data_IF_594762381569
#
_entry.id   IF_594762381569
#
_cell.length_a   1.000
_cell.length_b   1.000
_cell.length_c   1.000
_cell.angle_alpha   90.00
_cell.angle_beta   90.00
_cell.angle_gamma   90.00
#
_symmetry.space_group_name_H-M   'P 1'
#
loop_
_entity.id
_entity.type
_entity.pdbx_description
1 polymer ?
#
# COMPACT_ATOMS: atom_id res chain seq x y z
N UNK A 1 -9.41 -43.42 -10.57
CA UNK A 1 -9.59 -42.30 -11.07
C UNK A 1 -9.19 -41.15 -10.44
N UNK A 2 -8.44 -40.09 -10.73
CA UNK A 2 -7.54 -39.61 -9.38
C UNK A 2 -8.18 -38.33 -9.61
N UNK A 3 -8.22 -38.08 -8.47
CA UNK A 3 -8.58 -36.34 -8.24
C UNK A 3 -8.41 -35.37 -8.94
N UNK A 4 -9.54 -34.65 -9.60
CA UNK A 4 -9.07 -33.51 -10.51
C UNK A 4 -8.64 -32.50 -9.42
N UNK A 5 -7.75 -31.54 -9.04
CA UNK A 5 -7.28 -30.80 -8.84
C UNK A 5 -8.40 -29.18 -9.09
N UNK A 6 -9.15 -29.29 -7.50
CA UNK A 6 -10.11 -27.65 -7.90
C UNK A 6 -9.00 -26.83 -7.99
N UNK A 7 -8.70 -26.53 -9.25
CA UNK A 7 -8.37 -25.25 -9.67
C UNK A 7 -9.74 -24.49 -9.80
N UNK A 8 -9.75 -23.30 -8.82
CA UNK A 8 -10.65 -22.23 -8.96
C UNK A 8 -10.57 -21.29 -10.12
N UNK A 9 -11.75 -21.16 -11.22
CA UNK A 9 -11.92 -21.16 -11.91
C UNK A 9 -11.20 -19.35 -11.53
N UNK A 10 -10.38 -18.80 -11.93
CA UNK A 10 -9.95 -17.28 -11.23
C UNK A 10 -10.54 -16.43 -12.81
N UNK A 11 -11.62 -16.37 -12.10
CA UNK A 11 -12.24 -14.81 -13.12
C UNK A 11 -11.49 -13.93 -13.35
N UNK A 12 -11.04 -13.65 -14.41
CA UNK A 12 -10.31 -12.59 -14.95
C UNK A 12 -11.20 -11.38 -14.91
N UNK A 13 -10.89 -10.37 -14.22
CA UNK A 13 -11.55 -9.32 -13.57
C UNK A 13 -10.48 -8.03 -13.66
N UNK A 14 -11.58 -6.93 -13.95
CA UNK A 14 -10.87 -5.64 -13.30
C UNK A 14 -12.61 -4.99 -13.07
N UNK A 15 -12.43 -4.10 -11.52
CA UNK A 15 -13.32 -3.59 -11.10
C UNK A 15 -12.94 -2.34 -10.74
N UNK A 16 -13.78 -1.24 -11.54
CA UNK A 16 -13.73 0.45 -10.46
C UNK A 16 -14.55 0.16 -9.61
N UNK A 17 -14.04 0.98 -8.35
CA UNK A 17 -14.83 1.47 -7.65
C UNK A 17 -14.74 2.48 -7.48
N UNK A 18 -15.51 3.64 -8.11
CA UNK A 18 -15.17 5.19 -7.51
C UNK A 18 -15.63 5.78 -6.37
N UNK A 19 -15.36 7.14 -5.89
CA UNK A 19 -15.78 7.66 -5.01
C UNK A 19 -16.10 6.85 -3.33
N UNK A 20 -14.77 5.68 -3.09
CA UNK A 20 -14.96 4.74 -1.95
C UNK A 20 -14.45 5.57 -0.83
N UNK A 21 -15.23 5.97 0.22
CA UNK A 21 -15.17 6.94 1.67
C UNK A 21 -14.25 6.43 2.21
N UNK A 22 -13.42 7.47 2.43
CA UNK A 22 -11.88 7.46 3.48
C UNK A 22 -12.58 8.15 4.73
N UNK A 23 -11.77 8.50 5.47
CA UNK A 23 -11.82 9.38 6.90
C UNK A 23 -11.64 10.79 6.71
N UNK A 24 -12.73 11.24 7.05
CA UNK A 24 -13.68 12.86 6.49
C UNK A 24 -14.33 13.13 5.65
N UNK A 25 -13.87 14.00 4.42
CA UNK A 25 -14.79 14.23 3.33
C UNK A 25 -13.68 13.64 2.02
N UNK A 26 -12.82 12.92 2.07
CA UNK A 26 -11.92 12.63 1.02
C UNK A 26 -12.53 11.15 0.30
N UNK A 27 -12.13 11.04 -0.92
CA UNK A 27 -12.64 10.21 -1.63
C UNK A 27 -11.66 9.35 -2.45
N UNK A 28 -11.71 8.25 -2.58
CA UNK A 28 -10.33 7.24 -3.44
C UNK A 28 -11.51 6.58 -4.64
N UNK A 29 -10.73 6.69 -5.65
CA UNK A 29 -11.00 5.96 -6.68
C UNK A 29 -10.01 4.69 -6.45
N UNK A 30 -10.86 3.31 -6.55
CA UNK A 30 -9.68 2.08 -6.44
C UNK A 30 -9.91 1.93 -7.59
N UNK A 31 -9.29 0.84 -8.16
CA UNK A 31 -9.15 -0.17 -9.25
C UNK A 31 -8.65 -1.61 -9.14
N UNK A 32 -9.46 -2.31 -9.14
CA UNK A 32 -9.04 -4.20 -8.68
C UNK A 32 -8.46 -4.79 -10.29
N UNK A 33 -8.01 -5.28 -10.61
CA UNK A 33 -7.64 -5.88 -11.35
C UNK A 33 -6.66 -7.69 -11.47
N UNK A 34 -7.09 -8.42 -11.92
CA UNK A 34 -6.35 -9.63 -12.19
C UNK A 34 -5.71 -9.93 -13.54
N UNK A 35 -5.80 -8.91 -14.19
CA UNK A 35 -5.61 -8.72 -15.76
C UNK A 35 -3.83 -7.84 -15.69
N UNK A 36 -2.74 -8.40 -16.56
CA UNK A 36 -1.27 -7.78 -16.69
C UNK A 36 -1.80 -6.85 -17.47
N UNK A 37 -2.25 -6.61 -19.05
CA UNK A 37 -2.68 -5.20 -19.51
C UNK A 37 -3.50 -4.58 -18.84
N UNK A 38 -4.43 -4.47 -17.84
CA UNK A 38 -5.07 -3.42 -16.85
C UNK A 38 -4.15 -2.78 -16.40
N UNK A 39 -3.25 -3.92 -15.70
CA UNK A 39 -2.10 -3.32 -14.74
C UNK A 39 -1.62 -2.21 -15.34
N UNK A 40 -0.96 -2.30 -16.84
CA UNK A 40 -0.01 -1.05 -17.60
C UNK A 40 -0.61 0.12 -17.69
N UNK A 41 -1.95 -0.06 -17.73
CA UNK A 41 -2.80 0.62 -17.94
C UNK A 41 -3.07 2.37 -17.07
N UNK A 42 -3.35 0.94 -15.76
CA UNK A 42 -3.99 1.99 -15.13
C UNK A 42 -2.69 2.51 -14.04
N UNK A 43 -1.29 2.00 -14.22
CA UNK A 43 0.02 2.53 -13.94
C UNK A 43 0.44 3.83 -14.54
N UNK A 44 0.12 3.51 -16.01
CA UNK A 44 0.01 5.15 -17.18
C UNK A 44 -0.85 6.14 -16.88
N UNK A 45 -1.61 6.02 -16.24
CA UNK A 45 -2.98 7.14 -15.75
C UNK A 45 -2.39 7.37 -14.23
N UNK A 46 -2.08 6.61 -13.32
CA UNK A 46 -1.66 6.50 -12.16
C UNK A 46 0.12 7.77 -12.42
N UNK A 47 1.21 7.27 -13.04
CA UNK A 47 2.13 8.16 -13.54
C UNK A 47 1.23 9.86 -13.82
N UNK A 48 0.95 9.68 -14.53
CA UNK A 48 0.22 11.05 -15.18
C UNK A 48 -0.59 11.74 -14.12
N UNK A 49 -0.60 11.21 -13.12
CA UNK A 49 -1.48 12.02 -11.90
C UNK A 49 -0.19 12.40 -10.76
N UNK A 50 0.60 11.81 -10.86
CA UNK A 50 2.16 11.92 -9.93
C UNK A 50 2.91 12.87 -10.60
N UNK A 51 3.03 13.09 -12.26
CA UNK A 51 3.99 13.76 -12.78
C UNK A 51 3.84 15.56 -12.51
N UNK A 52 2.36 15.94 -12.02
CA UNK A 52 1.59 16.93 -11.92
C UNK A 52 2.13 17.25 -10.33
N UNK A 53 2.51 16.35 -9.43
CA UNK A 53 2.86 16.60 -7.76
C UNK A 53 4.38 17.00 -7.63
N UNK A 54 4.77 17.45 -6.88
CA UNK A 54 6.06 18.53 -6.33
C UNK A 54 6.69 17.24 -5.30
N UNK A 55 5.95 16.25 -5.01
CA UNK A 55 6.62 15.27 -4.32
C UNK A 55 6.07 14.12 -4.45
N UNK A 56 6.47 12.94 -4.93
CA UNK A 56 5.31 12.03 -5.55
C UNK A 56 6.10 10.56 -4.58
N UNK A 57 5.45 10.55 -3.47
CA UNK A 57 5.20 9.49 -2.43
C UNK A 57 4.13 8.61 -3.08
N UNK A 58 4.21 7.62 -2.55
CA UNK A 58 3.42 6.13 -2.86
C UNK A 58 3.18 5.07 -1.64
N UNK A 59 2.56 5.17 -1.11
CA UNK A 59 2.17 3.98 -0.58
C UNK A 59 1.82 2.25 -0.82
N UNK A 60 2.79 1.77 -0.25
CA UNK A 60 3.01 0.73 -0.89
C UNK A 60 2.56 -0.42 0.67
N UNK A 61 1.21 -1.34 0.16
CA UNK A 61 1.32 -3.03 1.31
C UNK A 61 1.29 -4.08 0.17
N UNK A 62 1.58 -4.90 0.30
CA UNK A 62 1.87 -6.38 -0.01
C UNK A 62 1.42 -7.64 0.64
N UNK A 63 0.08 -7.80 0.17
CA UNK A 63 -0.70 -9.33 0.13
C UNK A 63 0.24 -10.67 -0.34
N UNK A 64 0.56 -11.44 0.39
CA UNK A 64 1.33 -12.71 -0.27
C UNK A 64 0.45 -13.49 0.17
N UNK A 65 0.57 -14.41 -0.72
CA UNK A 65 -0.14 -16.01 -1.54
C UNK A 65 0.76 -16.76 -1.78
N UNK A 66 1.43 -18.00 -1.53
CA UNK A 66 2.12 -19.07 -2.31
C UNK A 66 1.82 -18.90 -3.74
N UNK A 67 1.66 -18.17 -4.79
CA UNK A 67 1.53 -18.63 -5.69
C UNK A 67 2.18 -17.14 -6.78
N UNK A 68 3.00 -18.07 -7.81
CA UNK A 68 3.58 -17.24 -8.85
C UNK A 68 2.76 -16.80 -10.16
N UNK A 69 2.32 -15.39 -9.91
CA UNK A 69 1.60 -14.90 -11.22
C UNK A 69 2.40 -14.45 -12.44
N UNK A 70 2.16 -14.36 -14.22
CA UNK A 70 2.39 -13.49 -14.56
C UNK A 70 3.03 -12.13 -14.18
N UNK A 71 4.32 -12.08 -14.56
CA UNK A 71 4.91 -10.58 -14.41
C UNK A 71 4.59 -9.44 -15.17
N UNK A 72 3.85 -8.36 -14.54
CA UNK A 72 3.92 -7.18 -15.21
C UNK A 72 4.85 -6.44 -15.63
N UNK A 73 4.83 -6.51 -16.83
CA UNK A 73 6.20 -5.56 -17.24
C UNK A 73 6.47 -3.93 -16.63
N UNK A 74 5.43 -3.17 -16.81
CA UNK A 74 5.43 -1.93 -16.03
C UNK A 74 5.49 -1.90 -15.20
N UNK A 75 5.06 -2.88 -14.35
CA UNK A 75 4.77 -2.46 -12.72
C UNK A 75 6.49 -2.89 -12.19
N UNK A 76 7.06 -3.37 -12.81
CA UNK A 76 8.86 -3.72 -12.39
C UNK A 76 9.20 -2.31 -12.44
N UNK A 77 9.38 -1.92 -13.85
CA UNK A 77 9.81 -0.52 -14.54
C UNK A 77 8.99 0.51 -13.17
N UNK A 78 8.11 0.36 -12.86
CA UNK A 78 7.19 1.50 -11.99
C UNK A 78 7.88 1.57 -10.32
N UNK A 79 8.26 0.05 -9.94
CA UNK A 79 8.76 0.10 -8.80
C UNK A 79 10.31 0.34 -8.65
N UNK A 80 10.84 0.72 -9.85
CA UNK A 80 12.85 0.75 -9.99
C UNK A 80 12.60 1.66 -10.30
N UNK A 81 11.60 3.25 -10.55
CA UNK A 81 12.09 4.25 -10.84
C UNK A 81 12.33 5.53 -9.48
N UNK A 82 13.35 5.96 -9.84
CA UNK A 82 13.79 7.12 -8.90
C UNK A 82 13.13 8.39 -8.72
N UNK A 83 12.43 8.50 -10.02
CA UNK A 83 11.74 9.57 -9.47
C UNK A 83 10.46 9.49 -8.16
N UNK A 84 10.02 8.38 -8.01
CA UNK A 84 9.00 7.95 -6.89
C UNK A 84 9.78 7.70 -5.69
N UNK A 85 9.14 7.63 -4.13
CA UNK A 85 9.70 7.67 -2.68
C UNK A 85 8.13 6.53 -2.69
N UNK A 86 8.68 4.99 -2.26
CA UNK A 86 7.66 4.36 -2.03
C UNK A 86 7.52 4.24 -0.13
N UNK A 87 6.54 4.34 0.39
CA UNK A 87 6.29 4.86 1.78
C UNK A 87 5.70 3.22 2.26
N UNK A 88 5.88 2.43 3.01
CA UNK A 88 5.01 1.49 3.59
C UNK A 88 5.62 1.18 5.07
N UNK A 89 4.92 0.53 5.46
CA UNK A 89 5.11 0.20 6.97
C UNK A 89 6.04 -1.96 6.92
N UNK A 90 7.21 -1.64 7.95
CA UNK A 90 8.08 -3.15 7.71
C UNK A 90 8.07 -3.12 6.58
N UNK A 91 8.22 -1.97 5.19
CA UNK A 91 8.43 -2.15 3.83
C UNK A 91 10.04 -3.49 3.55
N UNK A 92 10.61 -3.53 4.30
CA UNK A 92 11.71 -4.17 4.34
C UNK A 92 11.79 -5.82 4.25
N UNK A 93 10.19 -6.19 4.96
CA UNK A 93 10.02 -7.57 4.69
C UNK A 93 9.30 -7.87 3.74
N UNK A 94 8.32 -6.69 3.23
CA UNK A 94 7.83 -7.01 1.81
C UNK A 94 8.31 -7.17 0.59
N UNK A 95 9.87 -6.66 0.82
CA UNK A 95 10.68 -6.41 -0.16
C UNK A 95 11.60 -7.83 0.13
N UNK A 96 11.42 -8.70 0.37
CA UNK A 96 11.91 -9.87 0.70
C UNK A 96 11.15 -11.12 0.30
N UNK A 97 9.57 -10.78 0.56
CA UNK A 97 8.52 -11.54 -0.37
C UNK A 97 8.34 -10.85 -1.43
N UNK A 98 8.71 -9.37 -2.13
CA UNK A 98 8.36 -9.37 -3.49
C UNK A 98 9.53 -9.92 -4.07
N UNK A 99 10.73 -10.05 -3.57
CA UNK A 99 12.10 -10.48 -4.47
C UNK A 99 12.04 -12.21 -4.91
N UNK A 100 10.73 -12.84 -4.01
CA UNK A 100 10.19 -13.81 -4.28
C UNK A 100 9.56 -13.99 -5.35
N UNK A 101 8.52 -13.46 -5.51
CA UNK A 101 7.87 -13.00 -6.71
C UNK A 101 8.41 -12.84 -7.81
N UNK A 102 9.87 -12.05 -8.05
CA UNK A 102 10.60 -11.57 -9.04
C UNK A 102 10.18 -10.23 -8.90
N UNK A 103 9.49 -8.98 -8.50
CA UNK A 103 9.42 -8.32 -8.18
C UNK A 103 10.68 -7.26 -7.12
N UNK A 104 11.20 -6.48 -7.50
CA UNK A 104 11.98 -5.62 -6.50
C UNK A 104 11.60 -4.15 -6.77
N UNK A 105 11.49 -3.00 -5.29
CA UNK A 105 11.33 -1.56 -4.89
C UNK A 105 13.24 -1.38 -4.97
N UNK A 106 13.21 -0.18 -5.83
CA UNK A 106 14.42 0.78 -5.70
C UNK A 106 14.69 0.69 -4.16
N UNK A 107 15.79 0.08 -4.15
CA UNK A 107 16.77 0.00 -2.67
C UNK A 107 16.74 1.27 -1.83
N UNK A 108 16.94 2.53 -2.85
CA UNK A 108 17.35 3.89 -2.27
C UNK A 108 16.28 4.55 -2.28
N UNK A 109 15.04 4.27 -3.08
CA UNK A 109 13.63 5.21 -2.81
C UNK A 109 12.80 4.98 -2.07
N UNK A 110 12.88 4.29 -0.85
CA UNK A 110 11.69 3.91 0.04
C UNK A 110 11.85 4.28 1.38
N UNK A 111 10.98 4.59 2.19
CA UNK A 111 10.41 5.10 3.85
C UNK A 111 9.66 3.73 4.06
N UNK A 112 10.18 3.14 5.20
CA UNK A 112 9.94 2.46 6.30
C UNK A 112 9.30 2.94 7.11
N UNK A 113 7.93 3.13 7.11
CA UNK A 113 7.64 4.47 8.74
C UNK A 113 7.79 3.56 9.74
N UNK A 114 7.82 2.23 9.96
CA UNK A 114 8.01 1.81 11.36
C UNK A 114 9.42 1.88 11.91
N UNK A 115 10.36 2.00 10.86
CA UNK A 115 11.59 2.31 11.41
C UNK A 115 12.08 4.24 11.35
N UNK A 116 11.47 4.89 10.52
CA UNK A 116 11.53 6.10 10.78
C UNK A 116 10.89 6.89 11.70
N UNK A 117 9.35 6.73 12.33
CA UNK A 117 8.42 7.24 12.63
C UNK A 117 8.87 6.60 14.22
N UNK A 118 7.97 7.51 15.14
CA UNK A 118 8.05 7.59 16.47
C UNK A 118 6.85 7.32 17.00
N UNK A 119 6.48 6.76 18.28
CA UNK A 119 4.80 7.53 18.64
C UNK A 119 5.74 9.04 19.62
N UNK A 120 4.67 10.05 19.56
CA UNK A 120 5.11 11.28 19.80
C UNK A 120 4.80 11.37 21.27
N UNK A 121 4.28 10.45 22.04
CA UNK A 121 3.69 10.48 23.39
C UNK A 121 5.13 9.90 24.22
N UNK A 122 5.57 8.52 23.54
CA UNK A 122 6.12 7.36 24.63
C UNK A 122 7.84 7.19 23.72
N UNK A 123 7.84 8.09 22.54
CA UNK A 123 9.30 8.02 21.19
C UNK A 123 9.77 6.33 21.41
N UNK A 124 8.46 6.03 21.13
CA UNK A 124 9.04 3.77 20.92
C UNK A 124 8.75 4.07 19.62
N UNK A 125 8.92 2.52 18.81
CA UNK A 125 8.53 2.36 17.59
C UNK A 125 7.17 2.01 17.51
N UNK A 126 6.26 1.48 16.54
CA UNK A 126 5.20 1.53 16.13
C UNK A 126 5.20 -0.05 16.22
N UNK A 127 4.11 -0.42 16.89
CA UNK A 127 4.22 -2.14 16.54
C UNK A 127 2.98 -2.63 15.18
N UNK A 128 2.53 -2.07 14.97
CA UNK A 128 1.15 -2.44 13.78
C UNK A 128 0.95 -1.17 12.94
N UNK A 129 0.61 -0.96 11.76
CA UNK A 129 0.19 0.34 10.90
C UNK A 129 -1.17 1.11 11.73
N UNK A 130 -1.94 0.51 12.48
CA UNK A 130 -3.13 0.39 13.14
C UNK A 130 -2.77 1.71 14.03
N UNK A 131 -1.43 1.17 14.80
CA UNK A 131 -1.41 1.89 15.70
C UNK A 131 -0.57 3.88 15.07
N UNK A 132 0.46 3.42 14.15
CA UNK A 132 0.44 4.71 13.43
C UNK A 132 -1.15 5.53 13.00
N UNK A 133 -2.01 4.74 12.69
CA UNK A 133 -3.14 5.61 12.04
C UNK A 133 -3.91 5.48 13.40
N UNK A 134 -4.00 5.26 14.76
CA UNK A 134 -4.59 5.71 15.89
C UNK A 134 -3.91 7.35 16.64
N UNK A 135 -2.34 6.86 16.43
CA UNK A 135 -1.05 7.88 16.77
C UNK A 135 -1.20 9.17 16.18
N UNK A 136 -1.14 8.94 14.74
CA UNK A 136 -0.95 10.21 13.80
C UNK A 136 -1.98 10.89 12.99
N UNK A 137 -3.19 9.83 12.75
CA UNK A 137 -3.93 10.59 11.58
C UNK A 137 -5.17 11.27 12.31
N UNK A 138 -6.00 10.22 13.27
CA UNK A 138 -7.11 10.61 13.53
C UNK A 138 -7.21 9.84 15.02
N UNK A 139 -7.93 10.43 15.99
CA UNK A 139 -8.51 9.39 17.08
C UNK A 139 -9.76 8.56 16.73
N UNK A 140 -10.47 8.79 16.03
CA UNK A 140 -11.35 7.70 15.26
C UNK A 140 -10.70 6.00 14.91
N UNK A 141 -9.78 6.49 14.67
CA UNK A 141 -9.09 4.99 14.40
C UNK A 141 -8.35 4.17 15.72
N UNK A 142 -8.41 5.06 17.17
CA UNK A 142 -8.50 4.42 17.64
C UNK A 142 -9.53 3.65 18.33
N UNK A 143 -10.70 4.05 18.30
CA UNK A 143 -12.23 3.49 18.43
C UNK A 143 -12.35 2.45 17.30
N UNK A 144 -12.04 2.45 15.89
CA UNK A 144 -11.74 1.62 15.01
C UNK A 144 -10.97 0.16 15.20
N UNK A 145 -9.63 0.66 16.00
CA UNK A 145 -8.55 -0.55 16.56
C UNK A 145 -9.05 -1.11 17.39
N UNK A 146 -9.83 -0.52 18.10
CA UNK A 146 -10.58 -1.55 18.92
C UNK A 146 -11.73 -2.56 18.96
N UNK A 147 -12.62 -2.26 18.01
CA UNK A 147 -12.99 -3.02 16.94
C UNK A 147 -12.56 -4.14 16.58
N UNK A 148 -11.35 -3.78 15.73
CA UNK A 148 -10.47 -4.69 14.99
C UNK A 148 -10.46 -5.77 16.07
N UNK A 149 -9.97 -5.47 17.15
CA UNK A 149 -9.37 -6.57 18.51
C UNK A 149 -10.51 -7.51 18.40
N UNK A 150 -11.77 -7.09 18.32
CA UNK A 150 -12.55 -8.40 18.70
C UNK A 150 -13.23 -8.67 17.11
N UNK A 151 -12.77 -8.35 15.43
CA UNK A 151 -12.75 -8.91 14.70
C UNK A 151 -12.20 -8.79 13.92
N UNK A 152 -11.29 -9.94 13.32
CA UNK A 152 -10.74 -10.25 12.34
C UNK A 152 -10.88 -9.65 11.08
N UNK A 153 -9.63 -8.00 10.85
CA UNK A 153 -10.51 -7.16 9.66
C UNK A 153 -9.04 -6.55 9.36
N UNK A 154 -8.69 -7.02 7.69
CA UNK A 154 -8.00 -5.77 7.41
C UNK A 154 -7.73 -4.38 6.94
N UNK A 155 -6.83 -4.18 8.16
CA UNK A 155 -6.81 -2.39 7.83
C UNK A 155 -6.15 -1.98 6.62
N UNK A 156 -6.72 -1.68 5.14
CA UNK A 156 -5.75 -0.79 4.29
C UNK A 156 -5.54 0.77 4.88
N UNK A 157 -4.08 0.41 4.54
CA UNK A 157 -3.61 2.46 5.04
C UNK A 157 -4.48 3.25 4.16
N UNK A 158 -4.76 4.33 4.54
CA UNK A 158 -5.26 5.57 3.94
C UNK A 158 -3.86 6.69 4.63
N UNK A 159 -2.95 6.63 2.97
CA UNK A 159 -1.96 7.60 3.68
C UNK A 159 -2.27 9.52 3.22
N UNK A 160 -3.00 9.90 2.77
CA UNK A 160 -3.90 11.26 2.22
C UNK A 160 -3.45 12.57 3.51
N UNK A 161 -3.30 11.98 4.66
CA UNK A 161 -2.43 12.98 5.59
C UNK A 161 -1.41 13.83 5.38
N UNK A 162 -0.45 12.49 4.96
CA UNK A 162 1.19 12.92 5.28
C UNK A 162 1.78 13.98 5.07
N UNK A 163 1.69 14.17 4.06
CA UNK A 163 2.18 15.65 3.30
C UNK A 163 2.19 16.90 4.39
N UNK A 164 1.21 17.29 5.25
CA UNK A 164 0.79 18.22 6.12
C UNK A 164 1.70 17.88 7.58
N UNK A 165 2.11 16.46 7.69
CA UNK A 165 2.59 16.05 8.84
C UNK A 165 3.94 16.20 8.50
N UNK A 166 4.47 15.48 7.60
CA UNK A 166 6.27 16.07 7.00
C UNK A 166 6.91 17.24 7.29
N UNK A 167 6.01 18.18 7.27
CA UNK A 167 6.49 19.78 7.46
C UNK A 167 6.07 19.95 8.67
N UNK A 168 5.80 19.64 9.63
CA UNK A 168 5.78 19.82 11.46
C UNK A 168 7.14 19.09 12.48
N UNK A 169 7.32 18.16 11.52
CA UNK A 169 8.29 16.97 12.19
C UNK A 169 9.51 17.23 12.28
N UNK A 170 9.55 18.39 11.07
CA UNK A 170 11.00 19.05 10.95
C UNK A 170 11.60 20.25 11.76
N UNK A 171 10.40 20.58 13.00
CA UNK A 171 10.76 21.75 13.96
C UNK A 171 11.18 21.14 15.42
#
# INVERSE_FOLDING_TARGET
MVDAPLYKQRHTYTRELPDVDLHGNHKLHVVCTSKGEDVDKMLSTFRRKLDGMPVKLVGVDVEYRHYVKPHPMELDKFLMNDEYTFVGFAIEGDKNKMKVSGFEINSDNYIDIQVEWRDPYNKKKFDSLADVADRMIDIHYHDMKKKLTARRTILCGDFSRCQKSLSSMQQ
#
